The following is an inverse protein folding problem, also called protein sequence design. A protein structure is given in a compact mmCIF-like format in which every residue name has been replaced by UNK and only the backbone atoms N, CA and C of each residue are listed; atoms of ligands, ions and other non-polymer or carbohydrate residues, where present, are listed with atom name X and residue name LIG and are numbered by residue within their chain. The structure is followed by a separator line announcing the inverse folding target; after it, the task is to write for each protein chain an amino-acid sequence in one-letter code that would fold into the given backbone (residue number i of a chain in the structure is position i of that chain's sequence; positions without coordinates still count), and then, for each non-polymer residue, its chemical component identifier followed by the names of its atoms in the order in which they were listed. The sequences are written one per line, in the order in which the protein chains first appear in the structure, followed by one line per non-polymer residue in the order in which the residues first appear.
data_IF_423146777126
#
_entry.id   IF_423146777126
#
_cell.length_a   1.000
_cell.length_b   1.000
_cell.length_c   1.000
_cell.angle_alpha   90.00
_cell.angle_beta   90.00
_cell.angle_gamma   90.00
#
_symmetry.space_group_name_H-M   'P 1'
#
loop_
_entity.id
_entity.type
_entity.pdbx_description
1 polymer ?
#
# COMPACT_ATOMS: atom_id res chain seq x y z
N UNK A 1 39.80 -2.55 -14.32
CA UNK A 1 39.50 -1.76 -13.32
C UNK A 1 39.04 -2.59 -12.13
N UNK A 2 39.87 -2.25 -10.96
CA UNK A 2 39.88 -2.84 -9.83
C UNK A 2 38.51 -2.84 -9.30
N UNK A 3 38.16 -4.11 -8.19
CA UNK A 3 36.74 -4.03 -7.51
C UNK A 3 36.53 -3.12 -6.36
N UNK A 4 37.45 -2.64 -6.08
CA UNK A 4 37.44 -1.34 -5.01
C UNK A 4 37.02 0.01 -6.00
N UNK A 5 37.31 0.29 -7.38
CA UNK A 5 36.92 1.37 -7.69
C UNK A 5 35.16 1.61 -8.21
N UNK A 6 34.68 0.21 -7.72
CA UNK A 6 33.68 -0.33 -8.16
C UNK A 6 32.83 -0.34 -6.92
N UNK A 7 33.35 -0.08 -5.73
CA UNK A 7 32.76 0.33 -4.28
C UNK A 7 32.52 1.55 -4.03
N UNK A 8 33.82 2.71 -4.76
CA UNK A 8 34.28 3.81 -4.46
C UNK A 8 33.19 4.78 -5.60
N UNK A 9 32.79 4.20 -6.67
CA UNK A 9 31.83 5.01 -7.81
C UNK A 9 29.96 4.69 -6.65
N UNK A 10 30.09 4.09 -5.83
CA UNK A 10 28.84 3.79 -5.00
C UNK A 10 28.36 5.11 -4.10
N UNK A 11 28.74 6.28 -4.51
CA UNK A 11 28.32 7.62 -4.26
C UNK A 11 26.94 8.19 -4.86
N UNK A 12 26.57 7.21 -5.20
CA UNK A 12 24.98 7.55 -6.34
C UNK A 12 24.70 5.71 -6.63
N UNK A 13 24.14 5.37 -5.27
CA UNK A 13 23.40 3.75 -5.94
C UNK A 13 21.64 4.21 -5.73
N UNK A 14 20.96 3.51 -6.85
CA UNK A 14 19.67 3.67 -6.44
C UNK A 14 18.75 3.00 -5.26
N UNK A 15 19.66 2.09 -4.79
CA UNK A 15 19.06 1.83 -3.47
C UNK A 15 19.04 2.68 -2.26
N UNK A 16 20.54 3.65 -2.12
CA UNK A 16 20.55 4.29 -1.19
C UNK A 16 19.03 5.34 -1.10
N UNK A 17 19.03 6.02 -2.27
CA UNK A 17 17.91 6.83 -2.74
C UNK A 17 16.38 6.16 -2.00
N UNK A 18 16.69 4.93 -2.66
CA UNK A 18 14.94 4.24 -1.87
C UNK A 18 14.75 3.81 -0.82
N UNK A 19 15.80 3.57 -0.01
CA UNK A 19 16.04 3.38 1.50
C UNK A 19 16.14 4.67 2.08
N UNK A 20 16.20 5.63 1.89
CA UNK A 20 16.21 7.43 2.04
C UNK A 20 14.58 7.66 2.31
N UNK A 21 13.72 7.33 0.81
CA UNK A 21 12.42 7.82 0.11
C UNK A 21 11.64 6.59 0.98
N UNK A 22 12.13 5.80 1.28
CA UNK A 22 10.86 4.50 2.34
C UNK A 22 10.71 5.16 3.72
N UNK A 23 12.40 5.52 4.40
CA UNK A 23 12.49 6.15 5.76
C UNK A 23 11.93 7.42 5.92
N UNK A 24 11.89 8.37 4.51
CA UNK A 24 11.37 9.72 5.11
C UNK A 24 10.05 9.45 4.84
N UNK A 25 9.51 8.50 3.70
CA UNK A 25 7.85 8.14 4.11
C UNK A 25 6.60 7.66 5.27
N UNK A 26 7.86 6.87 5.89
CA UNK A 26 7.32 6.02 7.58
C UNK A 26 7.50 7.10 8.34
N UNK A 27 8.72 7.88 8.32
CA UNK A 27 8.76 9.28 9.60
C UNK A 27 7.73 10.17 9.01
N UNK A 28 7.02 10.61 7.75
CA UNK A 28 6.22 11.81 7.46
C UNK A 28 4.71 10.86 7.74
N UNK A 29 4.45 9.33 7.42
CA UNK A 29 3.63 9.00 8.08
C UNK A 29 3.31 8.94 9.64
N UNK A 30 4.07 8.51 10.05
CA UNK A 30 4.46 8.96 11.67
C UNK A 30 3.65 9.74 12.42
N UNK A 31 4.62 10.79 11.81
CA UNK A 31 4.29 12.37 11.91
C UNK A 31 2.49 12.88 11.52
N UNK A 32 2.08 12.56 10.90
CA UNK A 32 1.07 12.65 9.77
C UNK A 32 -0.24 12.35 10.74
N UNK A 33 0.50 10.68 11.88
CA UNK A 33 -0.70 9.82 12.41
C UNK A 33 -0.86 10.83 13.84
N UNK A 34 0.62 11.72 14.27
CA UNK A 34 0.39 12.31 15.41
C UNK A 34 -0.67 13.49 15.23
N UNK A 35 -1.09 13.88 14.10
CA UNK A 35 -1.95 15.01 14.10
C UNK A 35 -3.49 14.86 13.96
N UNK A 36 -3.29 13.23 14.48
CA UNK A 36 -5.23 12.88 14.15
C UNK A 36 -5.09 11.75 15.52
N UNK A 37 -4.04 11.66 16.09
CA UNK A 37 -3.78 10.57 17.09
C UNK A 37 -5.12 10.96 18.19
N UNK A 38 -5.28 12.22 18.41
CA UNK A 38 -6.53 12.48 18.99
C UNK A 38 -7.86 12.12 18.83
N UNK A 39 -8.05 11.98 17.55
CA UNK A 39 -8.97 11.07 17.27
C UNK A 39 -8.87 9.27 16.70
N UNK A 40 -7.56 9.16 16.07
CA UNK A 40 -7.41 7.88 15.96
C UNK A 40 -6.24 7.62 16.20
N UNK A 41 -5.96 6.58 17.38
CA UNK A 41 -4.79 6.32 18.07
C UNK A 41 -3.61 5.72 17.26
N UNK A 42 -3.13 5.96 17.02
CA UNK A 42 -2.16 5.44 16.08
C UNK A 42 -1.29 3.96 17.37
N UNK A 43 -0.97 2.77 15.91
CA UNK A 43 -0.15 1.66 17.14
C UNK A 43 1.13 2.64 17.50
N UNK A 44 1.53 1.65 18.53
CA UNK A 44 2.97 2.37 19.22
C UNK A 44 3.75 2.17 18.25
N UNK A 45 3.88 1.55 17.27
CA UNK A 45 5.47 1.25 16.68
C UNK A 45 4.53 1.27 15.27
N UNK A 46 3.99 2.04 14.77
CA UNK A 46 3.18 2.42 13.49
C UNK A 46 2.37 3.35 13.31
N UNK A 47 1.92 4.08 11.65
CA UNK A 47 0.75 4.86 11.73
C UNK A 47 -0.21 4.10 11.72
N UNK A 48 -1.01 5.76 11.44
CA UNK A 48 -2.59 5.11 11.61
C UNK A 48 -3.02 4.73 10.53
N UNK A 49 -3.54 3.50 10.46
CA UNK A 49 -4.24 2.84 8.97
C UNK A 49 -5.35 3.90 8.42
N UNK A 50 -5.56 4.54 9.05
CA UNK A 50 -6.26 5.70 8.26
C UNK A 50 -5.44 6.55 7.66
N UNK A 51 -4.48 7.22 8.06
CA UNK A 51 -3.14 7.71 7.40
C UNK A 51 -2.88 7.32 6.02
N UNK A 52 -2.17 5.92 6.34
CA UNK A 52 -2.11 4.86 5.50
C UNK A 52 -2.67 4.67 4.23
N UNK A 53 -4.27 4.29 4.80
CA UNK A 53 -5.26 4.92 3.55
C UNK A 53 -6.06 5.76 2.98
N UNK A 54 -5.79 7.23 3.88
CA UNK A 54 -6.20 7.97 2.36
C UNK A 54 -4.85 8.84 1.96
N UNK A 55 -3.20 8.31 2.04
CA UNK A 55 -2.14 8.90 1.84
C UNK A 55 -2.10 7.83 0.49
N UNK A 56 -2.03 6.91 0.79
CA UNK A 56 -2.28 6.31 -0.78
C UNK A 56 -2.06 4.79 -0.94
N UNK A 57 -2.50 3.97 -0.08
CA UNK A 57 -3.06 2.50 -0.09
C UNK A 57 -3.47 2.09 -1.05
N UNK A 58 -3.01 1.34 -2.07
CA UNK A 58 -3.69 0.57 -3.07
C UNK A 58 -4.75 0.17 -2.83
N UNK A 59 -5.59 1.07 -2.98
CA UNK A 59 -7.55 0.44 -3.10
C UNK A 59 -8.13 0.74 -4.38
N UNK A 60 -8.54 -0.41 -4.82
CA UNK A 60 -8.91 -0.42 -6.60
C UNK A 60 -10.63 0.15 -6.70
N UNK A 61 -11.30 0.55 -6.05
CA UNK A 61 -12.51 1.44 -6.44
C UNK A 61 -11.86 3.13 -6.11
N UNK A 62 -11.07 3.68 -5.41
CA UNK A 62 -10.13 4.48 -6.12
C UNK A 62 -9.31 4.83 -7.09
N UNK A 63 -7.88 3.70 -7.45
CA UNK A 63 -7.66 3.48 -8.37
C UNK A 63 -8.66 4.17 -9.95
N UNK A 64 -9.20 3.03 -9.70
CA UNK A 64 -10.91 2.86 -11.05
C UNK A 64 -10.95 4.29 -11.19
N UNK A 65 -11.07 5.43 -9.94
CA UNK A 65 -12.35 6.41 -9.88
C UNK A 65 -11.46 7.96 -10.14
N UNK A 66 -9.67 7.57 -11.00
CA UNK A 66 -8.90 8.32 -11.01
C UNK A 66 -7.29 8.39 -10.31
N UNK A 67 -7.26 8.07 -8.77
CA UNK A 67 -6.43 8.11 -8.08
C UNK A 67 -5.32 7.06 -7.81
N UNK A 68 -5.14 7.04 -9.44
CA UNK A 68 -4.30 6.14 -10.19
C UNK A 68 -2.49 6.63 -9.53
N UNK A 69 -2.08 7.55 -8.82
CA UNK A 69 -1.14 7.63 -8.08
C UNK A 69 -1.02 7.22 -6.56
N UNK A 70 -1.77 5.88 -6.13
CA UNK A 70 -2.05 5.07 -5.42
C UNK A 70 -1.15 4.07 -5.81
N UNK A 71 -1.05 3.60 -6.91
CA UNK A 71 -0.32 2.68 -7.10
C UNK A 71 1.55 2.57 -7.29
N UNK A 72 1.64 4.05 -6.91
CA UNK A 72 2.88 3.87 -6.89
C UNK A 72 3.25 4.37 -5.46
N UNK A 73 2.23 5.31 -4.88
CA UNK A 73 2.58 5.94 -3.36
C UNK A 73 2.51 4.50 -2.81
N UNK A 74 1.46 3.64 -2.66
CA UNK A 74 1.32 2.40 -1.58
C UNK A 74 2.98 1.68 -1.99
N UNK A 75 3.41 2.26 -2.82
CA UNK A 75 5.11 1.00 -2.85
C UNK A 75 5.90 1.82 -1.50
N UNK A 76 5.48 2.56 -1.36
CA UNK A 76 6.45 3.78 -0.34
C UNK A 76 5.72 3.51 1.60
N UNK A 77 4.64 3.58 1.68
CA UNK A 77 4.08 3.31 2.57
C UNK A 77 4.41 2.12 3.71
N UNK A 78 4.33 2.46 4.87
CA UNK A 78 4.66 1.16 5.78
C UNK A 78 3.86 0.98 7.06
N UNK A 79 3.51 -0.12 7.49
CA UNK A 79 2.62 -0.75 8.61
C UNK A 79 3.22 -0.52 9.92
N UNK A 80 3.89 -0.51 10.05
CA UNK A 80 4.93 -0.86 11.65
C UNK A 80 6.61 -0.90 11.18
N UNK A 81 7.10 -0.31 12.43
CA UNK A 81 8.42 -0.56 12.34
C UNK A 81 9.14 -2.19 12.05
N UNK A 82 8.66 -2.99 11.97
CA UNK A 82 8.99 -4.31 12.29
C UNK A 82 8.76 -4.16 10.59
N UNK A 83 7.71 -4.11 9.53
CA UNK A 83 7.62 -3.95 8.39
C UNK A 83 8.27 -3.48 7.55
N UNK A 84 8.86 -1.90 7.60
CA UNK A 84 9.89 -0.91 7.06
C UNK A 84 11.17 -1.96 7.30
N UNK A 85 11.66 -1.87 8.38
CA UNK A 85 13.05 -3.03 8.43
C UNK A 85 13.37 -4.31 7.65
N UNK A 86 12.20 -5.24 8.23
CA UNK A 86 12.26 -5.81 6.96
C UNK A 86 12.18 -5.70 5.89
N UNK A 87 11.46 -5.09 4.93
CA UNK A 87 11.65 -4.48 3.71
C UNK A 87 13.31 -3.51 3.00
N UNK A 88 13.37 -2.74 4.14
CA UNK A 88 14.56 -2.09 3.88
C UNK A 88 15.98 -2.96 4.08
N UNK A 89 15.73 -4.09 4.61
CA UNK A 89 16.74 -5.06 5.46
C UNK A 89 17.19 -5.82 3.92
N UNK A 90 15.96 -6.20 3.07
CA UNK A 90 15.84 -6.84 2.06
C UNK A 90 15.89 -6.26 0.65
N UNK A 91 15.53 -4.98 0.55
CA UNK A 91 16.14 -3.88 -0.47
C UNK A 91 17.69 -3.60 -0.66
N UNK A 92 18.26 -3.50 0.75
CA UNK A 92 19.61 -3.40 0.63
C UNK A 92 20.47 -4.48 0.20
N UNK A 93 19.90 -5.90 0.99
CA UNK A 93 20.67 -7.08 0.45
C UNK A 93 20.88 -7.26 -0.95
N UNK A 94 18.98 -7.33 -1.38
CA UNK A 94 19.05 -7.74 -3.31
C UNK A 94 19.34 -6.45 -4.31
N UNK A 95 18.87 -5.34 -3.55
CA UNK A 95 19.24 -4.14 -4.48
C UNK A 95 21.15 -4.07 -4.57
N UNK A 96 21.31 -4.03 -3.64
CA UNK A 96 23.13 -3.85 -3.66
C UNK A 96 23.71 -5.17 -4.69
N UNK A 97 23.03 -6.22 -4.67
CA UNK A 97 23.55 -7.29 -4.82
C UNK A 97 23.38 -7.30 -6.31
N UNK A 98 22.53 -6.97 -7.19
CA UNK A 98 21.13 -6.49 -8.20
C UNK A 98 22.25 -5.35 -8.84
N UNK A 99 22.05 -4.39 -8.29
CA UNK A 99 22.84 -3.23 -8.34
C UNK A 99 24.47 -3.40 -9.25
N UNK A 100 25.04 -4.33 -8.70
CA UNK A 100 26.77 -4.47 -8.62
C UNK A 100 26.61 -5.62 -10.10
N UNK A 101 25.37 -6.16 -11.18
CA UNK A 101 25.09 -7.24 -11.77
C UNK A 101 24.18 -5.91 -13.31
N UNK A 102 23.48 -5.43 -12.86
CA UNK A 102 22.81 -4.54 -13.39
C UNK A 102 23.41 -3.44 -14.09
N UNK A 103 23.30 -3.01 -15.39
CA UNK A 103 24.04 -1.99 -16.15
C UNK A 103 23.02 -0.61 -16.45
N UNK A 104 23.26 0.71 -16.59
CA UNK A 104 22.66 1.70 -16.75
C UNK A 104 20.99 1.34 -15.41
N UNK A 105 20.14 1.63 -16.71
CA UNK A 105 19.10 2.05 -15.28
C UNK A 105 17.99 0.62 -15.09
N UNK A 106 18.80 -0.55 -15.33
CA UNK A 106 18.06 -1.89 -15.48
C UNK A 106 17.55 -2.23 -13.86
N UNK A 107 18.52 -1.62 -12.76
CA UNK A 107 18.02 -1.81 -11.45
C UNK A 107 16.43 -0.79 -11.48
N UNK A 108 16.68 0.26 -11.44
CA UNK A 108 15.27 1.24 -11.35
C UNK A 108 13.92 0.54 -12.13
N UNK A 109 14.05 0.23 -13.53
CA UNK A 109 13.40 -0.35 -14.39
C UNK A 109 12.91 -1.40 -13.07
N UNK A 110 13.52 -2.81 -13.41
CA UNK A 110 12.66 -3.09 -12.26
C UNK A 110 12.97 -3.55 -11.21
N UNK A 111 12.91 -2.13 -10.55
CA UNK A 111 12.20 -2.30 -9.17
C UNK A 111 10.74 -1.29 -9.28
N UNK A 112 10.64 -0.43 -10.01
CA UNK A 112 9.57 -0.01 -10.34
C UNK A 112 8.30 -1.40 -10.65
N UNK A 113 9.13 -1.20 -11.84
CA UNK A 113 7.89 -1.85 -12.71
C UNK A 113 7.89 -3.55 -11.72
N UNK A 114 8.11 -4.07 -11.16
CA UNK A 114 7.85 -5.10 -10.48
C UNK A 114 6.95 -4.56 -9.30
N UNK A 115 7.23 -3.29 -8.33
CA UNK A 115 6.32 -2.61 -7.75
C UNK A 115 5.21 -2.81 -8.18
N UNK A 116 4.68 -2.13 -9.57
CA UNK A 116 3.90 -1.37 -10.03
C UNK A 116 3.03 -3.46 -9.94
N UNK A 117 3.87 -4.31 -10.83
CA UNK A 117 3.04 -5.57 -11.04
C UNK A 117 2.74 -6.07 -10.07
N UNK A 118 3.33 -6.28 -8.52
CA UNK A 118 3.13 -6.51 -7.62
C UNK A 118 1.20 -5.85 -7.13
N UNK A 119 1.63 -4.17 -7.19
CA UNK A 119 -0.19 -3.61 -7.17
C UNK A 119 -0.99 -4.55 -8.22
N UNK A 120 -0.58 -4.32 -9.35
CA UNK A 120 -1.69 -5.54 -9.90
C UNK A 120 -2.23 -6.62 -9.61
N UNK A 121 -1.04 -7.52 -9.36
CA UNK A 121 -1.14 -8.48 -8.52
C UNK A 121 -2.26 -8.75 -7.40
N UNK A 122 -2.17 -7.80 -6.81
CA UNK A 122 -2.79 -7.22 -5.23
C UNK A 122 -4.37 -6.66 -5.38
N UNK A 123 -4.78 -6.19 -6.68
CA UNK A 123 -5.63 -5.35 -6.76
C UNK A 123 -6.29 -6.45 -7.28
N UNK A 124 -5.72 -7.50 -8.60
CA UNK A 124 -6.69 -8.31 -9.10
C UNK A 124 -7.29 -9.38 -8.21
N UNK A 125 -6.17 -9.37 -7.05
CA UNK A 125 -6.38 -10.74 -6.18
C UNK A 125 -7.93 -10.29 -5.08
N UNK A 126 -7.75 -9.12 -4.79
CA UNK A 126 -8.72 -8.81 -3.69
C UNK A 126 -9.83 -8.19 -4.30
N UNK A 127 -10.06 -7.49 -5.80
CA UNK A 127 -10.89 -7.43 -6.23
C UNK A 127 -11.85 -8.58 -6.53
N UNK A 128 -11.14 -9.71 -6.90
CA UNK A 128 -11.71 -11.09 -7.14
C UNK A 128 -12.51 -11.48 -5.85
N UNK A 129 -11.82 -11.20 -4.67
CA UNK A 129 -11.93 -12.20 -3.32
C UNK A 129 -12.96 -11.53 -2.22
N UNK A 130 -12.87 -9.85 -2.79
CA UNK A 130 -13.65 -8.82 -1.79
C UNK A 130 -14.62 -8.20 -2.86
N UNK A 131 -14.78 -8.11 -4.21
CA UNK A 131 -15.20 -7.14 -4.80
C UNK A 131 -14.64 -5.98 -5.27
N UNK A 132 -15.34 -4.82 -5.78
CA UNK A 132 -14.70 -3.68 -6.40
C UNK A 132 -14.50 -2.55 -5.09
N UNK A 133 -15.84 -2.40 -4.53
CA UNK A 133 -15.63 -1.28 -3.29
C UNK A 133 -15.26 -1.67 -2.04
N UNK A 134 -15.22 -3.10 -1.85
CA UNK A 134 -14.89 -3.82 -0.87
C UNK A 134 -13.61 -4.74 -0.75
N UNK A 135 -12.63 -4.28 -1.80
CA UNK A 135 -11.46 -4.65 -1.72
C UNK A 135 -10.18 -4.21 -0.75
N UNK A 136 -9.85 -4.29 -0.08
CA UNK A 136 -8.47 -3.79 1.07
C UNK A 136 -7.47 -3.86 0.16
N UNK A 137 -6.94 -2.12 0.60
CA UNK A 137 -5.55 -1.77 -0.32
C UNK A 137 -4.60 -2.54 0.51
N UNK A 138 -3.21 -2.84 -0.35
CA UNK A 138 -1.85 -2.78 -0.17
C UNK A 138 -1.17 -2.08 0.19
N UNK A 139 0.08 -2.25 0.53
CA UNK A 139 0.98 -0.78 1.36
C UNK A 139 2.59 -1.92 1.04
N UNK A 140 3.60 -1.54 1.03
CA UNK A 140 5.09 -1.24 1.30
C UNK A 140 5.75 -2.03 0.41
N UNK A 141 7.22 -1.64 0.21
CA UNK A 141 7.87 -1.95 -0.80
C UNK A 141 8.54 -3.41 -1.27
N UNK A 142 7.82 -4.34 -0.25
CA UNK A 142 7.98 -5.40 -0.66
C UNK A 142 7.11 -6.48 -2.29
N UNK A 143 6.57 -5.87 -2.99
CA UNK A 143 6.30 -6.25 -4.33
C UNK A 143 7.38 -6.43 -5.23
N UNK A 144 7.86 -4.94 -4.87
CA UNK A 144 9.27 -4.20 -5.48
C UNK A 144 10.32 -5.26 -5.12
N UNK A 145 10.61 -5.77 -3.91
CA UNK A 145 12.10 -6.45 -2.92
C UNK A 145 11.61 -7.95 -3.87
N UNK A 146 10.65 -8.54 -3.78
CA UNK A 146 10.02 -9.56 -4.40
C UNK A 146 10.76 -9.82 -5.87
N UNK A 147 10.30 -8.99 -6.60
CA UNK A 147 10.15 -8.58 -7.92
C UNK A 147 12.25 -8.75 -8.42
N UNK A 148 13.09 -7.84 -7.08
CA UNK A 148 14.38 -7.73 -7.41
C UNK A 148 14.98 -9.63 -7.33
N UNK A 149 14.30 -10.31 -6.30
CA UNK A 149 14.36 -12.34 -5.97
C UNK A 149 13.92 -12.81 -7.26
N UNK A 150 13.03 -12.34 -8.20
CA UNK A 150 12.59 -12.77 -9.32
C UNK A 150 13.41 -12.22 -10.54
N UNK A 151 13.79 -11.32 -10.51
CA UNK A 151 14.74 -10.57 -11.93
C UNK A 151 15.88 -11.65 -11.48
N UNK A 152 17.12 -11.88 -10.58
CA UNK A 152 17.50 -12.62 -10.06
C UNK A 152 17.46 -14.15 -10.39
N UNK A 153 16.33 -14.70 -9.95
CA UNK A 153 15.61 -15.83 -10.22
C UNK A 153 15.78 -16.03 -11.93
N UNK A 154 15.25 -15.44 -12.68
CA UNK A 154 14.93 -15.00 -14.05
C UNK A 154 16.67 -15.01 -14.57
N UNK A 155 17.62 -14.53 -13.92
CA UNK A 155 18.91 -13.86 -14.72
C UNK A 155 19.76 -14.69 -14.56
N UNK A 156 19.71 -15.79 -13.73
CA UNK A 156 20.25 -17.17 -13.52
C UNK A 156 19.71 -18.50 -13.86
N UNK A 157 18.56 -18.06 -14.60
CA UNK A 157 17.87 -19.08 -14.91
C UNK A 157 18.62 -19.75 -16.12
N UNK A 158 18.55 -21.39 -16.03
CA UNK A 158 19.47 -22.20 -17.02
C UNK A 158 20.90 -22.19 -17.01
N UNK A 159 21.68 -20.80 -16.16
CA UNK A 159 23.09 -20.77 -16.01
C UNK A 159 23.60 -22.31 -15.22
N UNK A 160 24.76 -22.51 -15.61
CA UNK A 160 25.79 -24.02 -15.39
C UNK A 160 26.37 -23.78 -14.31
N UNK A 161 26.89 -22.29 -14.04
CA UNK A 161 27.82 -21.50 -13.14
C UNK A 161 27.33 -22.41 -11.61
N UNK A 162 28.57 -22.79 -10.99
CA UNK A 162 27.96 -23.30 -9.71
C UNK A 162 27.40 -22.30 -8.77
N UNK A 163 27.86 -21.05 -8.66
CA UNK A 163 28.12 -19.89 -7.81
C UNK A 163 26.43 -19.44 -8.49
N UNK A 164 25.90 -19.26 -9.31
CA UNK A 164 24.53 -18.98 -9.73
C UNK A 164 23.29 -19.82 -9.62
N UNK A 165 23.76 -21.02 -9.53
CA UNK A 165 23.04 -21.88 -8.94
C UNK A 165 22.69 -22.01 -7.52
N UNK A 166 23.72 -21.93 -6.70
CA UNK A 166 23.14 -21.49 -5.37
C UNK A 166 22.98 -20.34 -4.76
N UNK A 167 22.96 -19.02 -5.57
CA UNK A 167 22.25 -17.77 -5.71
C UNK A 167 20.65 -18.41 -5.94
N UNK A 168 20.35 -19.14 -6.76
CA UNK A 168 19.03 -19.83 -7.28
C UNK A 168 18.57 -20.60 -6.07
N UNK A 169 18.82 -21.53 -5.18
CA UNK A 169 18.92 -21.98 -4.17
C UNK A 169 18.39 -21.96 -3.04
N UNK A 170 19.30 -20.45 -2.93
CA UNK A 170 19.12 -19.56 -1.44
C UNK A 170 18.06 -18.53 -1.90
N UNK A 171 17.60 -17.72 -2.79
CA UNK A 171 16.37 -17.18 -3.28
C UNK A 171 14.94 -18.29 -3.29
N UNK A 172 15.18 -19.44 -3.03
CA UNK A 172 13.88 -20.38 -3.51
C UNK A 172 13.40 -20.20 -2.31
N UNK A 173 14.62 -20.59 -1.05
CA UNK A 173 14.37 -21.00 0.38
C UNK A 173 13.99 -19.57 0.42
N UNK A 174 14.39 -18.36 0.20
CA UNK A 174 14.25 -17.39 1.10
C UNK A 174 12.72 -17.09 0.47
N UNK A 175 12.38 -17.32 -0.91
CA UNK A 175 10.99 -16.75 -1.30
C UNK A 175 9.97 -18.28 0.00
N UNK A 176 10.49 -19.27 -0.26
CA UNK A 176 9.39 -20.62 0.51
C UNK A 176 9.47 -20.06 2.18
N UNK A 177 10.82 -19.70 2.81
CA UNK A 177 10.42 -19.02 4.04
C UNK A 177 9.63 -17.90 4.56
N UNK A 178 9.48 -16.81 3.32
CA UNK A 178 9.06 -15.72 4.04
C UNK A 178 7.45 -16.03 3.47
N UNK A 179 7.57 -16.48 1.83
CA UNK A 179 5.72 -17.25 2.02
C UNK A 179 5.05 -17.97 3.58
N UNK A 180 5.91 -19.42 4.05
CA UNK A 180 5.49 -20.03 5.56
C UNK A 180 5.28 -18.80 6.40
N UNK A 181 6.08 -18.37 6.75
CA UNK A 181 5.85 -16.67 7.84
C UNK A 181 5.24 -16.28 7.52
N UNK A 182 4.67 -15.81 6.42
CA UNK A 182 4.17 -14.80 5.91
C UNK A 182 2.79 -15.43 6.10
N UNK A 183 2.14 -16.97 5.56
CA UNK A 183 0.81 -16.71 5.93
C UNK A 183 0.52 -17.09 7.69
N UNK A 184 1.66 -16.92 7.88
CA UNK A 184 1.22 -16.95 9.81
C UNK A 184 0.40 -15.69 10.29
N UNK A 185 1.24 -14.42 9.54
CA UNK A 185 1.23 -13.16 9.41
C UNK A 185 -0.29 -12.91 9.44
N UNK A 186 -1.55 -12.39 9.95
CA UNK A 186 -2.42 -11.32 9.19
C UNK A 186 -2.32 -10.40 8.31
N UNK A 187 -3.25 -9.89 7.33
CA UNK A 187 -2.80 -9.30 6.38
C UNK A 187 -1.45 -8.84 5.71
N UNK A 188 -0.56 -10.29 5.38
CA UNK A 188 0.48 -10.10 4.20
C UNK A 188 -0.28 -10.22 2.99
N UNK A 189 0.41 -9.40 2.37
CA UNK A 189 -0.56 -9.54 0.50
C UNK A 189 0.38 -10.28 0.05
N UNK A 190 0.21 -11.85 0.09
CA UNK A 190 0.94 -12.69 -0.83
C UNK A 190 0.98 -12.64 -2.26
N UNK A 191 -0.64 -11.99 -2.95
CA UNK A 191 -0.63 -11.87 -4.37
C UNK A 191 0.15 -10.66 -5.16
N UNK A 192 0.15 -10.16 -3.65
CA UNK A 192 1.52 -8.51 -4.20
C UNK A 192 2.67 -9.54 -4.48
N UNK A 193 3.28 -9.84 -3.87
CA UNK A 193 4.65 -10.65 -3.66
C UNK A 193 5.08 -11.18 -5.53
N UNK A 194 3.74 -12.16 -5.36
CA UNK A 194 4.16 -13.21 -6.55
C UNK A 194 3.70 -12.31 -7.86
N UNK A 195 3.11 -11.29 -7.84
CA UNK A 195 2.94 -10.37 -9.03
C UNK A 195 4.45 -9.31 -9.13
N UNK A 196 4.84 -9.12 -8.00
CA UNK A 196 6.46 -8.50 -7.91
C UNK A 196 7.30 -9.55 -8.35
N UNK A 197 7.33 -10.56 -8.02
CA UNK A 197 8.29 -11.74 -8.44
C UNK A 197 8.29 -12.32 -10.06
N UNK A 198 6.75 -11.74 -10.46
CA UNK A 198 6.54 -12.07 -12.08
C UNK A 198 6.72 -11.21 -12.62
N UNK A 199 6.90 -9.81 -11.98
CA UNK A 199 7.21 -8.95 -13.16
C UNK A 199 8.99 -8.86 -13.02
N UNK A 200 9.48 -9.26 -11.93
CA UNK A 200 11.36 -9.38 -12.05
C UNK A 200 11.01 -10.48 -12.66
N UNK A 201 11.17 -11.42 -12.58
CA UNK A 201 11.27 -12.21 -13.78
C UNK A 201 11.41 -11.82 -15.27
N UNK A 202 10.62 -10.87 -15.94
CA UNK A 202 9.88 -10.92 -17.14
C UNK A 202 11.18 -9.61 -17.23
N UNK A 203 11.36 -8.63 -16.79
CA UNK A 203 12.45 -7.71 -16.81
C UNK A 203 13.55 -8.63 -17.24
N UNK A 204 14.14 -9.64 -16.42
CA UNK A 204 15.22 -9.94 -16.67
C UNK A 204 15.52 -11.13 -17.67
N UNK A 205 14.11 -11.59 -18.01
CA UNK A 205 14.26 -11.93 -19.11
C UNK A 205 14.30 -11.88 -20.53
N UNK A 206 14.00 -10.13 -20.97
CA UNK A 206 13.84 -9.29 -21.52
C UNK A 206 14.80 -8.07 -21.91
N UNK A 207 15.80 -8.30 -20.44
CA UNK A 207 16.75 -7.48 -20.36
C UNK A 207 18.01 -8.70 -21.05
N UNK A 208 18.27 -9.61 -20.40
CA UNK A 208 19.06 -11.07 -20.60
C UNK A 208 19.53 -11.73 -22.52
N UNK A 209 18.68 -11.19 -22.98
CA UNK A 209 19.59 -11.39 -24.51
C UNK A 209 18.00 -12.40 -24.66
N UNK A 210 17.60 -12.80 -24.38
CA UNK A 210 16.21 -13.83 -25.07
C UNK A 210 14.93 -13.90 -25.95
N UNK A 211 15.00 -12.12 -25.61
CA UNK A 211 13.83 -12.28 -26.02
C UNK A 211 13.84 -10.77 -27.04
N UNK A 212 14.92 -10.17 -27.54
CA UNK A 212 15.69 -9.35 -28.99
C UNK A 212 16.04 -8.05 -28.07
N UNK A 213 16.80 -7.18 -29.02
CA UNK A 213 17.95 -6.44 -28.61
C UNK A 213 17.63 -5.08 -28.10
N UNK A 214 16.16 -4.77 -28.67
CA UNK A 214 15.60 -3.42 -28.54
C UNK A 214 14.97 -3.16 -26.55
N UNK A 215 14.23 -4.62 -26.48
CA UNK A 215 13.29 -4.39 -24.70
C UNK A 215 14.93 -4.51 -24.20
N UNK A 216 15.81 -4.96 -24.14
CA UNK A 216 17.27 -4.81 -23.64
C UNK A 216 17.92 -3.30 -23.93
N UNK A 217 17.99 -2.73 -24.64
CA UNK A 217 17.80 -1.44 -25.19
C UNK A 217 17.23 -0.27 -23.89
N UNK A 218 15.99 -0.55 -23.92
CA UNK A 218 14.96 0.41 -23.43
C UNK A 218 15.28 0.18 -21.71
N UNK A 219 15.10 -1.22 -21.02
CA UNK A 219 15.65 -0.83 -19.68
C UNK A 219 16.90 -0.62 -19.55
N UNK A 220 18.19 -0.89 -20.21
CA UNK A 220 19.46 -0.41 -20.09
C UNK A 220 19.29 1.22 -20.19
N UNK A 221 18.67 2.00 -21.03
CA UNK A 221 18.19 3.32 -21.13
C UNK A 221 17.80 3.79 -19.84
N UNK A 222 17.83 5.00 -19.65
CA UNK A 222 17.09 6.41 -18.47
C UNK A 222 15.80 6.59 -18.81
N UNK A 223 15.13 6.49 -20.13
CA UNK A 223 14.27 7.08 -20.80
C UNK A 223 12.77 6.26 -19.84
N UNK A 224 12.47 5.49 -20.36
CA UNK A 224 11.78 4.46 -19.48
C UNK A 224 11.87 4.63 -17.55
N UNK A 225 13.24 4.60 -17.08
CA UNK A 225 13.60 5.43 -15.80
C UNK A 225 13.04 6.20 -14.93
N UNK A 226 13.28 7.04 -16.04
CA UNK A 226 13.38 8.63 -15.87
C UNK A 226 11.51 9.05 -15.78
N UNK A 227 10.78 8.54 -16.68
CA UNK A 227 9.27 8.48 -16.78
C UNK A 227 9.17 7.56 -15.36
N UNK A 228 9.00 6.44 -15.14
CA UNK A 228 8.80 5.78 -13.77
C UNK A 228 9.08 6.79 -12.56
N UNK A 229 10.30 7.13 -12.57
CA UNK A 229 10.57 8.04 -11.63
C UNK A 229 10.03 9.23 -11.18
N UNK A 230 9.55 9.79 -12.66
CA UNK A 230 8.57 11.44 -12.56
C UNK A 230 7.10 10.55 -11.81
N UNK A 231 6.53 9.41 -12.51
CA UNK A 231 5.73 9.17 -11.87
C UNK A 231 5.53 9.35 -10.15
N UNK A 232 6.36 8.22 -9.86
CA UNK A 232 6.83 7.54 -8.51
C UNK A 232 6.79 8.75 -7.49
N UNK A 233 7.44 9.81 -8.09
CA UNK A 233 7.71 11.26 -7.64
C UNK A 233 6.36 12.10 -7.23
N UNK A 234 6.01 11.84 -8.26
CA UNK A 234 4.19 12.82 -8.51
C UNK A 234 3.38 11.87 -7.95
N UNK A 235 3.25 10.70 -7.67
CA UNK A 235 3.00 10.21 -6.47
C UNK A 235 3.31 10.02 -4.92
N UNK A 236 4.55 10.12 -4.59
CA UNK A 236 4.79 11.05 -3.41
C UNK A 236 3.86 12.29 -3.28
N UNK A 237 4.03 13.40 -4.03
CA UNK A 237 3.75 14.25 -4.07
C UNK A 237 2.35 14.45 -3.63
N UNK A 238 1.55 13.51 -4.75
CA UNK A 238 0.21 13.17 -4.34
C UNK A 238 -0.70 12.88 -2.75
N UNK A 239 0.48 11.49 -2.66
CA UNK A 239 0.65 11.07 -1.09
C UNK A 239 0.42 12.01 0.12
N UNK A 240 1.34 12.87 -0.03
CA UNK A 240 1.40 14.19 0.57
C UNK A 240 0.24 15.60 0.85
N UNK A 241 -0.05 15.63 -0.32
CA UNK A 241 -1.10 16.38 -1.26
C UNK A 241 -2.29 16.14 -0.27
N UNK A 242 -2.87 14.80 -0.86
CA UNK A 242 -4.30 14.38 -0.96
C UNK A 242 -4.11 14.23 1.01
N UNK A 243 -2.77 13.84 1.51
CA UNK A 243 -3.49 14.09 3.16
C UNK A 243 -3.52 15.13 3.39
N UNK A 244 -2.98 16.19 3.73
CA UNK A 244 -3.12 18.13 3.28
C UNK A 244 -4.97 18.16 2.95
N UNK A 245 -5.12 17.98 2.32
CA UNK A 245 -6.63 18.64 1.25
C UNK A 245 -7.79 17.43 2.48
N UNK A 246 -6.99 15.85 2.80
CA UNK A 246 -8.44 15.31 3.62
C UNK A 246 -8.00 15.09 5.24
N UNK A 247 -7.05 16.45 5.69
CA UNK A 247 -7.07 16.54 6.80
C UNK A 247 -8.23 17.19 7.36
N UNK A 248 -8.66 18.34 6.43
CA UNK A 248 -9.85 18.61 6.98
C UNK A 248 -11.68 17.85 6.82
N UNK A 249 -11.53 17.11 6.61
CA UNK A 249 -12.65 15.69 6.76
C UNK A 249 -12.02 14.44 7.43
N UNK A 250 -11.43 14.45 8.88
CA UNK A 250 -10.70 13.91 8.81
C UNK A 250 -11.45 12.41 9.74
N UNK A 251 -12.74 12.98 10.03
CA UNK A 251 -13.67 11.84 11.10
C UNK A 251 -14.35 11.05 10.17
N UNK A 252 -15.49 11.99 9.59
CA UNK A 252 -16.73 11.65 8.87
C UNK A 252 -16.57 10.75 8.03
N UNK A 253 -15.95 10.84 7.14
CA UNK A 253 -15.23 9.82 5.78
C UNK A 253 -14.65 9.07 6.75
N UNK A 254 -13.54 8.98 7.43
CA UNK A 254 -12.61 8.11 8.10
C UNK A 254 -13.13 6.89 8.74
N UNK A 255 -14.21 7.13 9.16
CA UNK A 255 -15.24 6.28 10.42
C UNK A 255 -16.01 5.32 9.33
N UNK A 256 -16.55 6.06 8.54
CA UNK A 256 -17.39 5.54 7.39
C UNK A 256 -16.77 4.68 6.80
N UNK A 257 -15.17 4.99 5.78
CA UNK A 257 -14.76 3.98 5.18
C UNK A 257 -13.48 3.10 5.84
N UNK A 258 -13.10 3.23 6.93
CA UNK A 258 -12.13 2.16 7.69
C UNK A 258 -13.29 1.42 8.09
N UNK A 259 -13.91 1.42 9.27
CA UNK A 259 -14.68 0.46 10.13
C UNK A 259 -16.15 0.37 9.77
N UNK A 260 -16.69 0.99 8.63
CA UNK A 260 -17.95 0.74 8.04
C UNK A 260 -17.90 -0.55 6.77
N UNK A 261 -16.73 -0.44 6.07
CA UNK A 261 -16.36 -1.63 4.90
C UNK A 261 -15.83 -3.15 5.84
N UNK A 262 -15.65 -3.11 7.02
CA UNK A 262 -14.87 -4.28 7.38
C UNK A 262 -16.72 -4.59 9.05
N UNK A 263 -17.63 -4.01 8.72
CA UNK A 263 -18.87 -4.61 9.21
C UNK A 263 -19.72 -4.72 7.76
N UNK A 264 -19.09 -4.00 6.81
CA UNK A 264 -20.19 -4.62 5.59
C UNK A 264 -19.68 -5.84 5.34
N UNK A 265 -18.12 -5.93 5.55
CA UNK A 265 -17.32 -7.55 5.09
C UNK A 265 -18.34 -8.68 6.13
N UNK A 266 -18.63 -8.30 7.34
CA UNK A 266 -18.77 -9.47 8.10
C UNK A 266 -17.12 -9.86 9.29
N UNK A 267 -16.54 -8.74 9.00
CA UNK A 267 -15.05 -8.69 9.62
C UNK A 267 -14.97 -8.04 10.99
N UNK A 268 -16.21 -7.03 11.46
CA UNK A 268 -15.58 -6.23 12.51
C UNK A 268 -15.81 -6.67 13.82
N UNK A 269 -15.90 -7.11 15.07
CA UNK A 269 -15.64 -7.48 16.02
C UNK A 269 -16.64 -6.45 16.76
N UNK A 270 -17.35 -7.03 17.75
CA UNK A 270 -18.75 -6.08 18.95
C UNK A 270 -17.81 -5.06 19.02
N UNK A 271 -15.89 -5.23 19.44
CA UNK A 271 -15.10 -3.84 20.06
C UNK A 271 -14.49 -3.54 19.05
N UNK A 272 -14.40 -3.42 18.15
CA UNK A 272 -14.34 -2.73 16.77
C UNK A 272 -15.41 -1.73 16.63
N UNK A 273 -16.63 -2.19 17.16
CA UNK A 273 -17.57 -1.71 16.44
C UNK A 273 -17.96 -0.64 17.88
N UNK A 274 -17.50 -0.96 19.04
CA UNK A 274 -18.06 0.07 20.33
C UNK A 274 -17.05 1.06 20.23
N UNK A 275 -15.57 1.26 19.53
CA UNK A 275 -14.87 1.96 19.55
C UNK A 275 -14.58 2.80 18.44
N UNK A 276 -15.61 2.36 17.51
CA UNK A 276 -16.28 3.07 16.56
C UNK A 276 -17.27 4.49 17.12
N UNK A 277 -18.54 3.71 17.60
CA UNK A 277 -19.30 4.63 18.45
C UNK A 277 -18.82 5.59 18.94
N UNK A 278 -17.49 5.00 19.94
CA UNK A 278 -16.88 6.24 20.49
C UNK A 278 -15.71 7.38 20.23
N UNK A 279 -15.47 6.69 18.91
CA UNK A 279 -14.81 7.95 18.35
C UNK A 279 -15.51 8.73 17.64
N UNK A 280 -16.93 8.53 16.86
CA UNK A 280 -17.78 9.05 16.32
C UNK A 280 -18.48 9.96 17.86
N UNK A 281 -19.05 9.80 18.58
CA UNK A 281 -19.32 10.32 19.55
C UNK A 281 -18.64 11.70 19.72
N UNK A 282 -17.09 11.84 20.04
CA UNK A 282 -16.53 12.76 20.35
C UNK A 282 -16.92 14.05 19.30
N UNK A 283 -17.17 13.33 17.47
CA UNK A 283 -17.08 14.53 16.83
C UNK A 283 -18.36 15.25 16.86
N UNK A 284 -19.14 14.70 17.02
CA UNK A 284 -20.82 14.80 17.53
C UNK A 284 -20.59 16.24 18.42
N UNK A 285 -19.84 16.09 19.62
CA UNK A 285 -19.57 16.85 20.98
C UNK A 285 -18.82 18.07 20.39
N UNK A 286 -18.09 18.19 19.47
CA UNK A 286 -17.05 19.20 18.89
C UNK A 286 -17.68 20.08 17.72
N UNK A 287 -18.87 19.32 17.35
CA UNK A 287 -19.73 20.49 16.70
C UNK A 287 -19.44 21.01 15.57
N UNK A 288 -18.82 20.63 14.97
CA UNK A 288 -17.69 20.73 12.83
C UNK A 288 -18.84 20.93 12.29
N UNK A 289 -18.04 20.89 10.80
CA UNK A 289 -18.79 21.30 9.63
C UNK A 289 -19.35 19.68 9.42
N UNK A 290 -19.12 18.47 9.59
CA UNK A 290 -19.87 17.49 9.80
C UNK A 290 -20.08 16.74 10.60
N UNK A 291 -21.15 17.22 11.89
CA UNK A 291 -21.32 16.78 13.08
C UNK A 291 -22.88 16.09 12.04
N UNK A 292 -23.97 16.37 11.45
CA UNK A 292 -24.48 15.92 11.19
C UNK A 292 -24.47 14.63 10.49
N UNK A 293 -23.31 14.40 9.14
CA UNK A 293 -22.89 13.60 8.54
C UNK A 293 -22.50 11.99 9.54
N UNK A 294 -21.33 13.03 11.31
CA UNK A 294 -21.34 11.76 11.84
C UNK A 294 -22.50 11.03 12.55
N UNK A 295 -23.64 11.87 13.12
CA UNK A 295 -24.73 11.54 13.90
C UNK A 295 -25.53 10.22 13.14
N UNK A 296 -25.65 10.25 11.74
CA UNK A 296 -26.19 9.67 10.86
C UNK A 296 -25.42 8.25 10.80
N UNK A 297 -24.02 8.33 10.63
CA UNK A 297 -23.45 7.26 10.76
C UNK A 297 -23.37 6.22 12.49
N UNK A 298 -23.29 7.19 13.22
CA UNK A 298 -23.51 6.87 14.57
C UNK A 298 -24.49 6.15 14.97
N UNK A 299 -25.97 6.34 14.70
CA UNK A 299 -26.85 5.95 14.31
C UNK A 299 -27.01 4.14 13.91
N UNK A 300 -26.64 4.62 12.84
CA UNK A 300 -26.18 3.00 11.77
C UNK A 300 -25.60 2.19 12.41
N UNK A 301 -24.48 2.55 13.23
CA UNK A 301 -23.15 1.70 13.75
C UNK A 301 -23.68 1.28 15.21
N UNK A 302 -24.74 2.53 15.86
CA UNK A 302 -25.45 1.62 16.76
C UNK A 302 -26.69 0.97 16.70
N UNK A 303 -27.48 0.56 15.66
CA UNK A 303 -28.17 -0.71 15.12
C UNK A 303 -27.34 -1.40 14.62
N UNK A 304 -26.41 -1.45 14.04
CA UNK A 304 -25.23 -2.78 13.94
C UNK A 304 -24.99 -3.90 15.06
N UNK A 305 -24.49 -2.72 15.85
CA UNK A 305 -24.02 -3.42 17.44
C UNK A 305 -25.03 -4.00 17.95
N UNK A 306 -26.28 -3.87 17.87
CA UNK A 306 -28.08 -4.13 18.51
C UNK A 306 -27.82 -5.71 18.09
N UNK A 307 -28.39 -5.55 16.77
CA UNK A 307 -28.16 -6.78 16.00
C UNK A 307 -27.21 -7.51 16.05
N UNK A 308 -25.99 -7.53 16.10
CA UNK A 308 -25.28 -8.64 16.62
C UNK A 308 -25.18 -8.88 18.06
N UNK A 309 -25.46 -8.17 18.62
CA UNK A 309 -26.28 -8.55 20.17
C UNK A 309 -27.20 -9.41 20.43
N UNK A 310 -27.74 -9.61 19.55
CA UNK A 310 -29.36 -10.03 19.46
C UNK A 310 -30.49 -9.32 19.83
N UNK A 311 -30.24 -8.16 19.53
CA UNK A 311 -31.52 -7.33 20.21
C UNK A 311 -31.52 -6.05 19.25
N UNK A 312 -33.20 -6.83 18.90
CA UNK A 312 -34.19 -6.21 17.54
C UNK A 312 -35.33 -5.23 17.83
N UNK A 313 -35.17 -4.81 18.87
CA UNK A 313 -36.29 -4.51 19.52
C UNK A 313 -36.33 -3.01 20.16
N UNK A 314 -35.67 -1.87 19.81
CA UNK A 314 -35.78 -0.68 20.68
C UNK A 314 -35.95 0.94 19.77
N UNK A 315 -35.85 1.03 18.24
CA UNK A 315 -35.81 2.38 17.76
C UNK A 315 -36.90 2.47 16.75
N UNK A 316 -37.56 1.51 16.13
CA UNK A 316 -38.45 1.08 15.38
C UNK A 316 -38.28 2.39 13.71
N UNK A 317 -36.76 1.94 13.84
CA UNK A 317 -36.24 2.49 12.42
C UNK A 317 -35.87 1.28 11.88
N UNK A 318 -36.38 1.21 10.33
CA UNK A 318 -36.18 -0.63 9.81
C UNK A 318 -34.68 -0.30 9.27
N UNK A 319 -33.81 -0.92 8.83
CA UNK A 319 -32.37 -1.20 8.10
C UNK A 319 -32.40 -0.19 6.53
N UNK A 320 -33.53 -0.31 6.69
CA UNK A 320 -33.48 0.45 4.92
C UNK A 320 -34.16 2.05 5.01
N UNK A 321 -34.60 2.18 5.87
CA UNK A 321 -34.40 3.94 6.60
C UNK A 321 -33.39 4.59 7.46
N UNK A 322 -32.83 3.35 8.00
CA UNK A 322 -31.15 3.91 8.24
C UNK A 322 -30.12 4.16 7.02
N UNK A 323 -29.91 3.32 6.13
CA UNK A 323 -29.60 3.37 4.85
C UNK A 323 -30.02 4.25 4.20
N UNK A 324 -31.09 4.91 3.84
CA UNK A 324 -31.62 5.84 2.95
C UNK A 324 -31.50 7.29 3.81
N UNK A 325 -30.92 7.07 5.27
CA UNK A 325 -30.02 8.70 6.67
C UNK A 325 -28.79 8.44 6.11
N UNK A 326 -27.71 7.26 6.10
CA UNK A 326 -26.76 7.38 5.51
C UNK A 326 -26.78 7.77 4.03
N UNK A 327 -27.16 7.42 3.82
CA UNK A 327 -26.79 7.64 1.87
C UNK A 327 -27.47 9.10 1.79
N UNK A 328 -28.49 9.70 2.15
CA UNK A 328 -28.59 11.27 2.41
C UNK A 328 -27.22 12.01 2.91
N UNK A 329 -26.76 11.57 4.12
CA UNK A 329 -25.72 11.90 4.79
C UNK A 329 -24.42 12.09 3.79
N UNK A 330 -24.32 11.13 3.05
CA UNK A 330 -23.37 10.84 2.09
C UNK A 330 -23.59 11.81 1.17
N UNK A 331 -24.72 11.97 0.92
CA UNK A 331 -24.80 13.28 -0.38
C UNK A 331 -24.65 14.51 0.16
N UNK A 332 -25.26 14.99 1.53
CA UNK A 332 -24.68 16.32 1.99
C UNK A 332 -23.10 15.90 2.43
N UNK A 333 -22.64 14.96 2.53
CA UNK A 333 -20.85 15.56 2.30
C UNK A 333 -20.47 15.15 1.00
N UNK A 334 -20.89 14.91 -0.29
CA UNK A 334 -20.79 15.11 -1.27
C UNK A 334 -21.02 16.19 -1.80
N UNK A 335 -22.21 17.09 -1.10
CA UNK A 335 -22.31 18.49 -1.66
C UNK A 335 -21.62 19.55 -0.94
N UNK A 336 -21.24 19.07 0.11
CA UNK A 336 -20.30 19.99 0.89
C UNK A 336 -18.99 20.04 0.01
N UNK A 337 -18.62 19.09 -0.27
CA UNK A 337 -17.43 18.79 -0.97
C UNK A 337 -17.48 19.48 -2.54
N UNK A 338 -18.63 19.39 -2.94
CA UNK A 338 -18.93 21.10 -4.25
C UNK A 338 -18.89 22.26 -4.33
N UNK A 339 -19.13 22.43 -3.01
CA UNK A 339 -18.67 23.99 -2.69
C UNK A 339 -17.23 24.45 -1.60
N UNK A 340 -16.14 24.24 -3.16
CA UNK A 340 -14.71 24.44 -2.56
C UNK A 340 -15.09 25.99 -2.54
N UNK A 341 -14.72 26.93 -1.59
CA UNK A 341 -14.22 28.22 -1.77
C UNK A 341 -13.07 28.77 -3.01
#
# INVERSE_FOLDING_TARGET
MSFLNRLERAEFSPVRYLLIVNLAMFAWSMWASRRIDWVIPAPQFGPSGAVLTWSGSSQLAAILVGEWWRAFGSMFLHANLLHIAFNMFALYSFGTYMTLLSRGWTFTNAYLISGLTGVLGSLLWQGYRHGVVAAPGSIGASGAVFGLGGYLFGRFHGSTDPGAQQVRRQLVFWLLANFAIGAQIPRIDHAGHIGGFIGGFIVARLGGGGIGSGAARLLRSGRLGMVLVVLAAASLAATIWNWHGRREEPLVTALLFARGYQVVQGNASVADLKEAAFDLGRVVDEGGRYAESAKAFQRWLNYELEIRRGDRSRDGETEEQLMRQVAAADKLVAEGLGRQP
#
